data_IF_244638731700
#
_entry.id   IF_244638731700
#
_cell.length_a   1.000
_cell.length_b   1.000
_cell.length_c   1.000
_cell.angle_alpha   90.00
_cell.angle_beta   90.00
_cell.angle_gamma   90.00
#
_symmetry.space_group_name_H-M   'P 1'
#
loop_
_entity.id
_entity.type
_entity.pdbx_description
1 polymer ?
#
# COMPACT_ATOMS: atom_id res chain seq x y z
N UNK A 1 14.88 6.76 8.68
CA UNK A 1 13.44 6.58 7.58
C UNK A 1 12.55 5.48 8.36
N UNK A 2 13.06 4.75 9.43
CA UNK A 2 12.30 3.97 10.02
C UNK A 2 11.27 4.24 11.01
N UNK A 3 11.44 5.01 11.46
CA UNK A 3 10.20 5.92 12.71
C UNK A 3 9.08 6.18 11.90
N UNK A 4 8.75 6.59 10.85
CA UNK A 4 7.60 6.66 10.14
C UNK A 4 7.03 5.32 9.96
N UNK A 5 7.54 4.51 9.27
CA UNK A 5 6.96 3.15 9.50
C UNK A 5 6.49 2.47 10.55
N UNK A 6 7.35 2.69 11.35
CA UNK A 6 6.67 2.05 13.10
C UNK A 6 5.27 2.75 13.46
N UNK A 7 5.43 4.05 13.06
CA UNK A 7 4.47 4.95 13.57
C UNK A 7 3.01 4.23 12.78
N UNK A 8 3.36 4.06 11.50
CA UNK A 8 2.16 3.90 10.56
C UNK A 8 1.83 2.22 10.29
N UNK A 9 2.32 1.46 10.84
CA UNK A 9 2.23 -0.19 10.87
C UNK A 9 2.05 -0.80 12.16
N UNK A 10 2.48 -0.16 12.94
CA UNK A 10 2.22 -0.73 14.13
C UNK A 10 1.43 -0.10 15.59
N UNK A 11 1.27 1.35 15.16
CA UNK A 11 0.85 2.10 16.13
C UNK A 11 -0.29 2.72 15.51
N UNK A 12 -0.82 2.20 14.05
CA UNK A 12 -2.34 2.35 12.99
C UNK A 12 -2.25 3.94 12.90
N UNK A 13 -1.54 5.00 13.26
CA UNK A 13 -1.58 6.39 13.03
C UNK A 13 -1.92 6.53 11.58
N UNK A 14 -2.25 7.74 11.13
CA UNK A 14 -2.36 8.75 10.00
C UNK A 14 -1.01 9.28 9.69
N UNK A 15 -1.11 9.95 8.54
CA UNK A 15 -0.30 10.45 8.13
C UNK A 15 -0.09 11.78 8.81
N UNK A 16 -0.92 12.74 8.96
CA UNK A 16 -1.15 13.71 9.81
C UNK A 16 -0.68 13.83 11.01
N UNK A 17 -1.40 12.69 11.65
CA UNK A 17 -0.96 12.28 13.29
C UNK A 17 0.56 12.10 13.65
N UNK A 18 1.25 11.60 12.40
CA UNK A 18 2.70 10.86 12.54
C UNK A 18 3.17 12.51 12.24
N UNK A 19 2.92 13.61 11.33
CA UNK A 19 3.53 14.73 10.57
C UNK A 19 3.10 15.31 12.32
N UNK A 20 2.36 15.49 12.89
CA UNK A 20 2.17 16.70 14.07
C UNK A 20 3.18 15.60 14.99
N UNK A 21 3.64 14.28 15.22
CA UNK A 21 3.87 13.81 16.40
C UNK A 21 5.75 14.10 16.12
N UNK A 22 6.33 14.04 14.95
CA UNK A 22 7.54 14.12 14.73
C UNK A 22 7.89 15.42 13.96
N UNK A 23 7.14 16.64 14.49
CA UNK A 23 7.07 17.70 14.06
C UNK A 23 7.69 18.41 12.61
N UNK A 24 6.94 17.72 11.18
CA UNK A 24 7.48 17.60 10.18
C UNK A 24 6.12 17.99 9.51
N UNK A 25 6.22 18.22 8.02
CA UNK A 25 5.10 18.20 6.93
C UNK A 25 4.34 16.86 6.62
N UNK A 26 3.50 16.70 6.19
CA UNK A 26 2.61 15.55 5.74
C UNK A 26 3.27 15.04 4.19
N UNK A 27 3.88 16.30 3.70
CA UNK A 27 4.60 15.78 2.36
C UNK A 27 6.42 15.44 2.90
N UNK A 28 6.61 15.58 3.99
CA UNK A 28 7.97 14.93 4.21
C UNK A 28 7.37 13.15 4.64
N UNK A 29 6.81 13.30 5.39
CA UNK A 29 5.90 11.94 5.75
C UNK A 29 6.16 10.89 4.47
N UNK A 30 5.27 11.22 3.92
CA UNK A 30 4.67 10.74 2.29
C UNK A 30 6.10 10.02 1.49
N UNK A 31 7.26 11.47 1.50
CA UNK A 31 8.97 11.49 0.86
C UNK A 31 9.28 10.20 1.55
N UNK A 32 9.19 10.22 2.89
CA UNK A 32 10.00 9.29 4.01
C UNK A 32 9.69 7.87 3.56
N UNK A 33 8.33 7.71 3.70
CA UNK A 33 7.18 6.61 3.92
C UNK A 33 7.94 5.57 2.53
N UNK A 34 7.69 6.55 1.02
CA UNK A 34 7.96 5.84 -0.16
C UNK A 34 9.48 5.39 0.01
N UNK A 35 10.35 6.55 0.51
CA UNK A 35 11.85 6.37 0.23
C UNK A 35 12.23 4.90 1.21
N UNK A 36 11.76 4.53 2.83
CA UNK A 36 11.80 3.62 3.47
C UNK A 36 11.27 2.10 2.59
N UNK A 37 9.99 1.93 1.74
CA UNK A 37 9.62 0.95 1.28
C UNK A 37 10.31 0.77 -0.18
N UNK A 38 10.81 2.00 -0.69
CA UNK A 38 12.23 1.35 -1.54
C UNK A 38 13.48 1.05 -1.25
N UNK A 39 13.69 1.16 -0.47
CA UNK A 39 14.88 0.59 0.65
C UNK A 39 14.89 -0.97 1.20
N UNK A 40 13.13 -0.96 1.92
CA UNK A 40 13.18 -2.42 1.83
C UNK A 40 12.84 -3.60 1.18
N UNK A 41 11.99 -2.97 0.00
CA UNK A 41 12.17 -4.29 -1.13
C UNK A 41 13.75 -4.01 -2.15
N UNK A 42 14.65 -3.25 -2.03
CA UNK A 42 15.78 -3.38 -2.69
C UNK A 42 16.21 -4.86 -1.50
N UNK A 43 16.26 -4.74 -0.01
CA UNK A 43 17.14 -5.97 0.77
C UNK A 43 16.41 -6.98 0.47
N UNK A 44 14.72 -6.72 0.27
CA UNK A 44 14.45 -8.55 0.45
C UNK A 44 14.69 -8.69 -1.50
N UNK A 45 15.06 -7.70 -2.46
CA UNK A 45 15.24 -8.43 -3.39
C UNK A 45 16.74 -9.03 -3.98
N UNK A 46 17.79 -8.37 -2.95
CA UNK A 46 19.16 -8.57 -2.79
C UNK A 46 19.02 -10.37 -1.73
N UNK A 47 18.32 -10.14 -0.93
CA UNK A 47 18.00 -11.40 -0.01
C UNK A 47 17.65 -12.61 -0.97
N UNK A 48 16.68 -12.61 -1.36
CA UNK A 48 16.14 -13.50 -2.93
C UNK A 48 17.35 -13.67 -3.80
N UNK A 49 17.78 -12.81 -4.59
CA UNK A 49 18.74 -13.15 -5.74
C UNK A 49 20.35 -14.16 -4.40
N UNK A 50 20.50 -14.18 -3.35
CA UNK A 50 21.54 -14.12 -2.63
C UNK A 50 20.90 -15.68 -1.99
N UNK A 51 19.95 -16.23 -2.08
CA UNK A 51 19.29 -17.67 -1.53
C UNK A 51 19.57 -18.41 -2.62
N UNK A 52 20.11 -19.97 -2.30
CA UNK A 52 20.02 -20.82 -3.76
C UNK A 52 18.49 -20.94 -4.01
N UNK A 53 17.96 -21.23 -4.66
CA UNK A 53 16.72 -21.30 -5.37
C UNK A 53 15.74 -22.05 -5.00
N UNK A 54 15.05 -21.55 -4.32
CA UNK A 54 13.93 -22.05 -3.39
C UNK A 54 13.38 -23.13 -4.71
N UNK A 55 12.63 -24.33 -3.93
CA UNK A 55 12.67 -25.28 -5.07
C UNK A 55 11.05 -24.74 -5.26
N UNK A 56 11.11 -23.95 -6.75
CA UNK A 56 10.19 -23.50 -7.44
C UNK A 56 8.66 -23.04 -6.72
N UNK A 57 8.61 -22.27 -5.87
CA UNK A 57 7.11 -21.75 -5.95
C UNK A 57 6.64 -21.60 -7.27
N UNK A 58 5.36 -22.11 -8.16
CA UNK A 58 4.89 -21.75 -9.23
C UNK A 58 5.14 -20.08 -9.45
N UNK A 59 5.58 -19.77 -9.69
CA UNK A 59 5.17 -18.17 -9.99
C UNK A 59 4.20 -18.13 -9.71
N UNK A 60 3.13 -17.07 -9.16
CA UNK A 60 2.28 -16.50 -8.99
C UNK A 60 2.57 -15.29 -10.23
N UNK A 61 1.89 -16.19 -11.53
CA UNK A 61 2.28 -15.58 -12.77
C UNK A 61 1.67 -14.32 -12.47
N UNK A 62 1.84 -13.45 -12.83
CA UNK A 62 1.44 -11.70 -12.30
C UNK A 62 -0.05 -11.88 -13.61
N UNK A 63 -1.39 -12.32 -13.37
CA UNK A 63 -2.34 -12.59 -13.81
C UNK A 63 -2.69 -11.48 -14.50
N UNK A 64 -2.04 -10.29 -15.87
CA UNK A 64 -2.55 -9.72 -16.30
C UNK A 64 -4.00 -9.91 -17.02
N UNK A 65 -5.30 -9.42 -15.89
CA UNK A 65 -6.47 -9.35 -16.14
C UNK A 65 -6.72 -7.57 -16.10
N UNK A 66 -6.90 -6.35 -16.18
CA UNK A 66 -7.72 -6.34 -17.40
C UNK A 66 -9.05 -6.25 -17.23
N UNK A 67 -9.27 -6.13 -15.99
CA UNK A 67 -11.17 -6.12 -15.54
C UNK A 67 -11.21 -5.26 -14.11
N UNK A 68 -11.26 -3.94 -14.05
CA UNK A 68 -11.40 -3.05 -13.14
C UNK A 68 -12.89 -2.47 -13.24
N UNK A 69 -14.08 -3.57 -13.74
CA UNK A 69 -15.08 -3.18 -13.36
C UNK A 69 -15.66 -2.96 -11.83
N UNK A 70 -15.36 -1.35 -11.97
CA UNK A 70 -16.19 -1.03 -10.59
C UNK A 70 -17.62 -1.05 -10.77
N UNK A 71 -17.81 -1.54 -9.66
CA UNK A 71 -19.32 -1.28 -9.23
C UNK A 71 -19.42 0.12 -8.81
N UNK A 72 -20.25 1.12 -9.14
CA UNK A 72 -20.55 2.07 -8.30
C UNK A 72 -21.53 1.85 -7.41
N UNK A 73 -21.38 2.54 -6.26
CA UNK A 73 -22.33 2.37 -5.19
C UNK A 73 -23.39 3.59 -5.61
N UNK A 74 -24.57 3.27 -5.42
CA UNK A 74 -25.48 3.85 -5.10
C UNK A 74 -26.24 5.65 -5.25
N UNK A 75 -27.15 5.74 -6.28
CA UNK A 75 -27.73 7.13 -6.11
C UNK A 75 -29.09 6.43 -6.44
N UNK A 76 -29.55 6.79 -5.33
CA UNK A 76 -31.37 6.81 -5.41
C UNK A 76 -32.51 5.49 -6.17
N UNK A 77 -33.00 5.56 -4.69
CA UNK A 77 -34.24 5.19 -4.82
C UNK A 77 -35.15 6.29 -5.29
N UNK A 78 -36.34 6.34 -6.30
CA UNK A 78 -37.56 6.94 -6.34
C UNK A 78 -37.67 6.20 -7.47
N UNK A 79 -38.78 5.38 -7.12
CA UNK A 79 -40.44 5.80 -6.84
C UNK A 79 -40.97 5.90 -8.47
N UNK A 80 -42.44 5.30 -9.00
CA UNK A 80 -43.16 5.06 -9.91
C UNK A 80 -43.37 3.42 -10.40
N UNK A 81 -43.97 2.27 -9.97
CA UNK A 81 -45.48 3.04 -9.93
C UNK A 81 -46.06 2.81 -11.66
N UNK A 82 -47.06 1.79 -11.96
CA UNK A 82 -47.60 1.85 -12.79
C UNK A 82 -47.32 1.55 -14.25
N UNK A 83 -48.27 0.69 -15.02
CA UNK A 83 -48.32 0.39 -16.49
C UNK A 83 -47.38 -0.68 -17.65
#
# INVERSE_FOLDING_TARGET
>A
YRTPLVLRYWEDMSYEEIAETMDVTVAAIKSRLFRARQQLAAIYQEREAAAPPPPAQPATAKARRTADDRPQPTMLRLALASW
#
